data_IF_469106873323
#
_entry.id   IF_469106873323
#
_cell.length_a   1.000
_cell.length_b   1.000
_cell.length_c   1.000
_cell.angle_alpha   90.00
_cell.angle_beta   90.00
_cell.angle_gamma   90.00
#
_symmetry.space_group_name_H-M   'P 1'
#
loop_
_entity.id
_entity.type
_entity.pdbx_description
1 polymer ?
#
# COMPACT_ATOMS: atom_id res chain seq x y z
N UNK A 1 -65.24 -82.64 -24.10
CA UNK A 1 -66.29 -82.75 -22.98
C UNK A 1 -65.64 -82.34 -21.87
N UNK A 2 -65.46 -81.25 -21.38
CA UNK A 2 -65.34 -80.82 -19.91
C UNK A 2 -65.24 -79.46 -19.30
N UNK A 3 -66.58 -78.55 -19.01
CA UNK A 3 -66.62 -77.31 -18.66
C UNK A 3 -65.77 -77.03 -17.62
N UNK A 4 -65.00 -76.08 -16.78
CA UNK A 4 -64.83 -75.40 -15.52
C UNK A 4 -64.18 -74.20 -15.60
N UNK A 5 -65.21 -73.46 -15.88
CA UNK A 5 -65.63 -72.02 -15.72
C UNK A 5 -64.75 -71.65 -14.44
N UNK A 6 -63.63 -70.63 -15.08
CA UNK A 6 -62.83 -69.59 -13.95
C UNK A 6 -63.52 -68.64 -13.42
N UNK A 7 -63.93 -68.40 -12.20
CA UNK A 7 -64.27 -66.64 -11.63
C UNK A 7 -63.22 -66.07 -11.59
N UNK A 8 -63.22 -65.36 -12.37
CA UNK A 8 -62.45 -63.81 -12.00
C UNK A 8 -62.18 -63.35 -10.43
N UNK A 9 -61.36 -63.28 -9.49
CA UNK A 9 -61.06 -62.98 -8.48
C UNK A 9 -59.79 -61.85 -8.30
N UNK A 10 -60.98 -60.47 -8.27
CA UNK A 10 -60.05 -59.39 -8.53
C UNK A 10 -59.13 -58.69 -7.41
N UNK A 11 -58.13 -59.65 -7.12
CA UNK A 11 -57.38 -58.91 -5.91
C UNK A 11 -56.42 -57.71 -5.92
N UNK A 12 -57.27 -56.53 -4.99
CA UNK A 12 -57.14 -55.09 -5.02
C UNK A 12 -55.19 -54.78 -3.92
N UNK A 13 -54.60 -55.09 -4.96
CA UNK A 13 -53.41 -54.71 -4.53
C UNK A 13 -52.64 -53.07 -4.21
N UNK A 14 -53.08 -52.50 -2.79
CA UNK A 14 -52.88 -51.68 -2.41
C UNK A 14 -51.04 -50.91 -2.49
N UNK A 15 -50.82 -50.06 -3.76
CA UNK A 15 -49.50 -50.03 -4.00
C UNK A 15 -48.97 -48.55 -3.39
N UNK A 16 -48.89 -48.65 -2.17
CA UNK A 16 -48.27 -47.68 -1.09
C UNK A 16 -46.77 -47.47 -1.83
N UNK A 17 -46.90 -46.32 -2.30
CA UNK A 17 -45.22 -45.63 -2.56
C UNK A 17 -44.33 -45.53 -1.50
N UNK A 18 -43.86 -46.70 -1.35
CA UNK A 18 -42.67 -46.63 -0.60
C UNK A 18 -41.38 -45.60 -1.15
N UNK A 19 -41.81 -43.58 -0.69
CA UNK A 19 -40.37 -43.01 -1.46
C UNK A 19 -38.96 -43.64 -1.27
N UNK A 20 -38.14 -44.21 -1.68
CA UNK A 20 -37.12 -44.71 -2.42
C UNK A 20 -36.12 -43.50 -1.70
N UNK A 21 -35.65 -43.03 -0.43
CA UNK A 21 -34.82 -42.50 0.30
C UNK A 21 -33.45 -42.20 -1.15
N UNK A 22 -33.33 -41.38 -1.98
CA UNK A 22 -32.11 -41.31 -2.41
C UNK A 22 -31.09 -40.91 -1.34
N UNK A 23 -29.50 -41.63 -1.67
CA UNK A 23 -28.61 -41.48 -0.58
C UNK A 23 -28.08 -40.32 -0.91
N UNK A 24 -27.48 -39.54 0.07
CA UNK A 24 -26.78 -38.37 0.12
C UNK A 24 -25.50 -38.86 -0.88
N UNK A 25 -25.48 -39.06 -1.68
CA UNK A 25 -24.30 -39.19 -2.43
C UNK A 25 -23.85 -38.04 -3.61
N UNK A 26 -24.36 -36.63 -3.97
CA UNK A 26 -24.05 -35.45 -4.50
C UNK A 26 -23.04 -34.79 -4.24
N UNK A 27 -22.33 -34.93 -2.67
CA UNK A 27 -20.99 -34.61 -1.95
C UNK A 27 -19.81 -35.07 -2.27
N UNK A 28 -20.54 -36.50 -1.94
CA UNK A 28 -19.20 -37.50 -2.23
C UNK A 28 -18.98 -37.85 -3.58
N UNK A 29 -19.66 -37.89 -4.58
CA UNK A 29 -19.94 -37.92 -6.15
C UNK A 29 -18.81 -36.45 -6.65
N UNK A 30 -19.20 -35.41 -5.79
CA UNK A 30 -18.52 -34.50 -6.20
C UNK A 30 -17.26 -34.23 -6.15
N UNK A 31 -16.69 -34.60 -5.19
CA UNK A 31 -15.07 -35.07 -4.19
C UNK A 31 -14.75 -36.13 -4.93
N UNK A 32 -15.15 -36.91 -5.45
CA UNK A 32 -14.80 -38.04 -6.33
C UNK A 32 -14.24 -37.75 -7.94
N UNK A 33 -14.96 -37.20 -8.28
CA UNK A 33 -15.36 -36.57 -9.38
C UNK A 33 -14.06 -35.31 -9.97
N UNK A 34 -13.88 -34.68 -8.87
CA UNK A 34 -13.11 -33.78 -8.78
C UNK A 34 -11.53 -34.27 -8.49
N UNK A 35 -11.29 -35.07 -8.12
CA UNK A 35 -9.90 -35.99 -7.52
C UNK A 35 -9.41 -36.85 -8.70
N UNK A 36 -10.97 -37.54 -9.42
CA UNK A 36 -10.31 -38.14 -10.74
C UNK A 36 -9.85 -37.19 -11.88
N UNK A 37 -10.15 -35.58 -12.10
CA UNK A 37 -9.76 -34.64 -12.38
C UNK A 37 -8.55 -33.99 -12.76
N UNK A 38 -8.00 -34.12 -11.33
CA UNK A 38 -6.81 -33.92 -10.87
C UNK A 38 -6.03 -34.47 -11.26
N UNK A 39 -5.96 -36.07 -10.83
CA UNK A 39 -5.08 -37.22 -11.35
C UNK A 39 -4.89 -37.26 -12.69
N UNK A 40 -6.25 -36.90 -13.64
CA UNK A 40 -5.70 -36.67 -15.46
C UNK A 40 -5.14 -35.59 -15.42
N UNK A 41 -5.10 -34.29 -15.17
CA UNK A 41 -4.41 -32.99 -14.77
C UNK A 41 -3.04 -33.34 -14.83
N UNK A 42 -2.56 -33.97 -13.79
CA UNK A 42 -1.26 -34.53 -13.09
C UNK A 42 -1.01 -35.35 -14.32
N UNK A 43 -1.33 -36.08 -14.84
CA UNK A 43 -0.83 -37.05 -15.59
C UNK A 43 -0.55 -36.73 -17.25
N UNK A 44 -1.16 -35.92 -17.11
CA UNK A 44 -1.08 -34.87 -18.35
C UNK A 44 0.10 -33.84 -18.39
N UNK A 45 0.14 -33.15 -17.34
CA UNK A 45 1.27 -31.60 -17.18
C UNK A 45 2.80 -33.21 -16.64
N UNK A 46 2.62 -34.08 -16.32
CA UNK A 46 3.22 -35.30 -16.46
C UNK A 46 4.26 -35.60 -17.39
N UNK A 47 3.59 -35.74 -18.55
CA UNK A 47 3.54 -36.01 -20.12
C UNK A 47 4.15 -34.65 -20.69
N UNK A 48 3.55 -33.88 -20.47
CA UNK A 48 3.35 -32.61 -21.11
C UNK A 48 5.20 -31.73 -20.64
N UNK A 49 5.35 -32.12 -18.89
CA UNK A 49 6.99 -32.09 -18.39
C UNK A 49 7.68 -32.93 -18.84
N UNK A 50 7.77 -33.84 -19.47
CA UNK A 50 8.83 -34.78 -19.95
C UNK A 50 9.30 -34.92 -21.38
N UNK A 51 7.83 -34.29 -21.86
CA UNK A 51 8.09 -33.90 -23.59
C UNK A 51 8.80 -32.69 -23.91
N UNK A 52 8.85 -31.45 -22.94
CA UNK A 52 9.47 -30.37 -23.28
C UNK A 52 11.00 -30.45 -23.07
N UNK A 53 11.46 -31.01 -24.36
CA UNK A 53 12.61 -30.07 -24.36
C UNK A 53 12.76 -29.17 -25.09
N UNK A 54 13.13 -28.11 -24.65
CA UNK A 54 13.42 -26.59 -25.28
C UNK A 54 14.29 -27.17 -26.77
N UNK A 55 15.27 -27.15 -26.56
CA UNK A 55 15.68 -27.67 -27.42
C UNK A 55 16.11 -28.58 -28.59
N UNK A 56 15.75 -28.16 -29.93
CA UNK A 56 15.20 -29.14 -30.95
C UNK A 56 16.41 -30.26 -31.13
N UNK A 57 16.13 -31.42 -31.26
CA UNK A 57 16.93 -32.51 -31.91
C UNK A 57 17.44 -32.42 -33.35
N UNK A 58 18.59 -32.36 -33.36
CA UNK A 58 19.78 -32.37 -34.37
C UNK A 58 20.50 -33.84 -33.98
N UNK A 59 20.76 -34.03 -32.82
CA UNK A 59 21.99 -34.24 -32.07
C UNK A 59 21.93 -35.67 -31.83
N UNK A 60 22.56 -36.84 -32.68
CA UNK A 60 22.61 -38.05 -31.84
C UNK A 60 22.86 -38.56 -31.24
N UNK A 61 23.89 -38.19 -30.54
CA UNK A 61 24.66 -37.83 -29.16
C UNK A 61 23.70 -38.32 -27.76
N UNK A 62 24.12 -39.04 -27.09
CA UNK A 62 23.23 -39.32 -26.05
C UNK A 62 23.80 -38.55 -25.03
N UNK A 63 24.65 -37.65 -24.72
CA UNK A 63 25.59 -37.12 -23.88
C UNK A 63 24.85 -35.15 -23.90
N UNK A 64 24.71 -35.06 -25.19
CA UNK A 64 24.10 -33.93 -25.79
C UNK A 64 22.28 -33.75 -25.07
N UNK A 65 21.60 -34.70 -25.66
CA UNK A 65 20.19 -34.86 -24.90
C UNK A 65 20.27 -34.78 -23.59
N UNK A 66 21.10 -35.14 -22.69
CA UNK A 66 21.15 -35.68 -21.20
C UNK A 66 21.32 -33.80 -20.66
N UNK A 67 22.13 -33.20 -21.56
CA UNK A 67 22.65 -31.78 -20.80
C UNK A 67 21.55 -30.92 -21.58
N UNK A 68 20.65 -30.88 -22.17
CA UNK A 68 19.67 -30.22 -22.85
C UNK A 68 18.18 -30.73 -22.49
N UNK A 69 18.00 -31.85 -21.89
CA UNK A 69 17.07 -32.20 -20.63
C UNK A 69 16.85 -31.46 -18.98
N UNK A 70 18.58 -30.90 -18.78
CA UNK A 70 18.89 -30.90 -17.72
C UNK A 70 18.45 -29.31 -17.58
N UNK A 71 19.69 -28.90 -18.85
CA UNK A 71 19.24 -27.60 -18.78
C UNK A 71 17.72 -26.48 -19.12
N UNK A 72 17.03 -27.52 -20.08
CA UNK A 72 15.48 -27.08 -19.80
C UNK A 72 14.98 -27.48 -18.51
N UNK A 73 15.15 -28.38 -17.61
CA UNK A 73 14.40 -28.45 -16.33
C UNK A 73 14.69 -27.31 -15.50
N UNK A 74 16.41 -26.40 -15.41
CA UNK A 74 16.59 -26.12 -14.84
C UNK A 74 15.66 -24.53 -15.37
N UNK A 75 15.99 -23.96 -16.78
CA UNK A 75 15.41 -22.80 -17.19
C UNK A 75 14.27 -22.93 -16.91
N UNK A 76 13.31 -24.06 -16.72
CA UNK A 76 11.51 -24.26 -16.32
C UNK A 76 11.72 -23.21 -14.95
N UNK A 77 12.58 -24.04 -14.60
CA UNK A 77 12.18 -24.08 -12.94
C UNK A 77 12.73 -22.40 -12.46
N UNK A 78 13.95 -21.88 -13.31
CA UNK A 78 14.37 -20.20 -13.13
C UNK A 78 13.21 -19.16 -13.59
N UNK A 79 12.66 -19.87 -14.78
CA UNK A 79 11.63 -18.80 -15.23
C UNK A 79 10.20 -18.95 -13.97
N UNK A 80 9.60 -20.14 -14.05
CA UNK A 80 8.99 -20.35 -12.59
C UNK A 80 8.90 -18.97 -11.43
N UNK A 81 10.05 -19.20 -10.94
CA UNK A 81 10.44 -19.17 -9.84
C UNK A 81 10.65 -17.42 -10.06
N UNK A 82 11.43 -16.74 -10.72
CA UNK A 82 11.36 -15.27 -11.49
C UNK A 82 9.92 -15.07 -11.85
N UNK A 83 9.35 -15.66 -12.33
CA UNK A 83 7.32 -14.87 -12.61
C UNK A 83 7.03 -14.94 -11.44
N UNK A 84 7.10 -15.93 -10.50
CA UNK A 84 6.72 -15.75 -9.21
C UNK A 84 7.33 -14.89 -8.25
N UNK A 85 8.50 -14.69 -8.09
CA UNK A 85 8.68 -13.56 -7.39
C UNK A 85 8.30 -12.14 -7.78
N UNK A 86 8.16 -11.68 -8.96
CA UNK A 86 7.48 -10.99 -9.90
C UNK A 86 6.44 -10.40 -9.51
N UNK A 87 5.54 -11.55 -9.55
CA UNK A 87 4.08 -11.87 -9.85
C UNK A 87 3.99 -11.64 -7.84
N UNK A 88 4.71 -11.90 -6.90
CA UNK A 88 4.89 -11.33 -5.44
C UNK A 88 5.31 -9.93 -5.61
N UNK A 89 6.27 -9.70 -5.69
CA UNK A 89 6.51 -8.41 -5.78
C UNK A 89 5.49 -7.35 -6.50
N UNK A 90 5.17 -7.26 -7.62
CA UNK A 90 3.77 -6.55 -8.28
C UNK A 90 2.88 -6.91 -7.45
N UNK A 91 2.52 -7.75 -6.57
CA UNK A 91 0.97 -7.57 -5.61
C UNK A 91 1.49 -6.79 -4.00
N UNK A 92 2.66 -7.58 -3.60
CA UNK A 92 3.04 -6.70 -2.11
C UNK A 92 3.38 -5.13 -2.39
N UNK A 93 3.71 -4.60 -3.62
CA UNK A 93 3.95 -3.57 -3.91
C UNK A 93 2.81 -2.71 -3.91
N UNK A 94 2.48 -1.89 -2.48
CA UNK A 94 1.31 -1.81 -2.56
C UNK A 94 1.32 0.07 -3.27
N UNK A 95 0.42 0.12 -4.14
CA UNK A 95 0.32 1.22 -4.91
C UNK A 95 0.45 2.40 -3.96
N UNK A 96 1.01 3.56 -3.86
CA UNK A 96 1.40 4.49 -3.19
C UNK A 96 0.70 5.56 -3.70
N UNK A 97 -0.80 5.91 -2.94
CA UNK A 97 -1.37 6.69 -3.85
C UNK A 97 -1.33 8.23 -3.05
N UNK A 98 -0.53 8.62 -4.02
CA UNK A 98 -0.32 10.30 -3.28
C UNK A 98 -1.64 11.34 -3.19
N UNK A 99 -2.20 11.38 -2.34
CA UNK A 99 -3.20 12.24 -2.20
C UNK A 99 -2.70 14.24 -1.87
N UNK A 100 -2.91 14.67 -2.41
CA UNK A 100 -2.15 16.50 -2.27
C UNK A 100 -3.24 17.05 -1.72
N UNK A 101 -3.25 17.54 -0.29
CA UNK A 101 -4.60 18.64 0.09
C UNK A 101 -3.50 20.00 -0.23
N UNK A 102 -4.39 21.04 -0.35
CA UNK A 102 -4.08 22.19 -0.62
C UNK A 102 -4.66 22.97 0.95
N UNK A 103 -3.51 23.86 1.68
CA UNK A 103 -3.89 24.67 2.77
C UNK A 103 -4.99 23.62 3.79
N UNK A 104 -4.25 22.52 4.07
CA UNK A 104 -5.55 22.03 5.05
C UNK A 104 -5.37 22.93 6.53
N UNK A 105 -6.39 22.57 7.45
CA UNK A 105 -7.14 22.95 8.12
C UNK A 105 -6.22 21.90 9.42
N UNK A 106 -5.87 22.92 10.95
CA UNK A 106 -5.19 22.45 11.89
C UNK A 106 -5.71 20.90 12.14
N UNK A 107 -7.31 20.60 12.12
CA UNK A 107 -8.01 19.59 12.84
C UNK A 107 -7.84 18.28 11.30
N UNK A 108 -7.38 19.28 10.31
CA UNK A 108 -7.44 18.13 9.02
C UNK A 108 -6.06 17.23 8.97
N UNK A 109 -5.26 17.99 9.43
CA UNK A 109 -3.57 17.84 9.57
C UNK A 109 -4.11 16.60 10.58
N UNK A 110 -4.06 16.89 11.43
CA UNK A 110 -3.78 16.18 12.52
C UNK A 110 -4.63 14.99 12.74
N UNK A 111 -5.74 15.00 11.96
CA UNK A 111 -6.43 13.74 12.15
C UNK A 111 -6.27 13.02 10.87
N UNK A 112 -5.14 13.47 9.68
CA UNK A 112 -4.26 13.14 8.69
C UNK A 112 -3.49 12.29 9.29
N UNK A 113 -2.28 12.71 10.36
CA UNK A 113 -1.05 12.78 10.49
C UNK A 113 -1.65 11.39 11.69
N UNK A 114 -2.73 11.59 12.66
CA UNK A 114 -3.30 9.81 13.46
C UNK A 114 -3.02 8.76 12.34
N UNK A 115 -4.37 9.26 11.48
CA UNK A 115 -4.13 7.93 10.68
C UNK A 115 -3.20 7.32 9.72
N UNK A 116 -2.22 8.10 9.48
CA UNK A 116 -1.18 7.48 8.20
C UNK A 116 0.44 7.82 8.84
N UNK A 117 0.63 8.55 9.68
CA UNK A 117 1.89 8.57 10.79
C UNK A 117 2.74 9.37 10.42
N UNK A 118 3.93 8.97 10.15
CA UNK A 118 5.48 9.50 8.82
C UNK A 118 4.52 9.04 7.81
N UNK A 119 4.19 8.91 6.95
CA UNK A 119 3.34 9.19 5.55
C UNK A 119 3.32 10.36 5.28
N UNK A 120 2.28 11.32 6.69
CA UNK A 120 2.11 12.68 6.22
C UNK A 120 3.32 13.70 5.93
N UNK A 121 3.21 14.04 4.90
CA UNK A 121 4.61 15.24 4.52
C UNK A 121 3.69 16.86 4.55
N UNK A 122 4.07 17.80 4.88
CA UNK A 122 3.73 19.09 5.21
C UNK A 122 4.68 19.96 4.63
N UNK A 123 5.25 20.14 3.53
CA UNK A 123 5.90 21.17 3.00
C UNK A 123 5.37 22.67 3.65
N UNK A 124 6.39 23.13 3.47
CA UNK A 124 6.06 24.79 4.55
C UNK A 124 6.45 25.25 2.42
N UNK A 125 5.42 26.37 2.49
CA UNK A 125 4.88 26.91 0.88
C UNK A 125 6.37 28.51 1.15
N UNK A 126 6.55 28.69 2.03
CA UNK A 126 7.41 29.90 2.50
C UNK A 126 8.89 29.83 3.40
N UNK A 127 9.80 29.78 3.08
CA UNK A 127 10.95 29.43 4.11
C UNK A 127 10.71 30.45 5.25
N UNK A 128 10.57 31.79 5.26
CA UNK A 128 10.25 32.79 6.21
C UNK A 128 9.05 33.53 5.93
N UNK A 129 8.29 33.47 7.19
CA UNK A 129 6.99 34.66 6.69
C UNK A 129 7.78 35.46 7.87
N UNK A 130 7.79 36.85 6.91
CA UNK A 130 7.30 38.42 7.49
C UNK A 130 7.15 38.63 8.93
N UNK A 131 7.82 38.30 9.90
CA UNK A 131 7.05 38.97 11.45
C UNK A 131 5.92 39.84 11.31
N UNK A 132 6.00 41.45 10.39
CA UNK A 132 4.64 41.90 10.12
C UNK A 132 3.68 41.14 9.46
N UNK A 133 3.63 39.87 9.02
CA UNK A 133 2.04 39.71 8.75
C UNK A 133 1.59 38.80 10.07
N UNK A 134 2.23 38.70 11.23
CA UNK A 134 1.70 37.92 12.52
C UNK A 134 2.04 38.63 13.85
N UNK A 135 2.24 40.15 13.70
CA UNK A 135 2.92 40.60 14.71
C UNK A 135 2.39 42.18 14.73
N UNK A 136 1.69 42.48 15.42
CA UNK A 136 1.02 43.53 14.87
C UNK A 136 1.21 44.85 16.10
N UNK A 137 2.20 45.15 16.42
CA UNK A 137 3.07 46.35 17.30
C UNK A 137 2.40 47.03 16.95
N UNK A 138 1.21 48.09 18.08
CA UNK A 138 1.08 49.65 18.25
C UNK A 138 1.58 50.37 19.44
N UNK A 139 3.10 50.74 19.11
CA UNK A 139 3.65 51.11 20.37
C UNK A 139 2.53 52.60 20.85
N UNK A 140 2.43 52.71 21.90
CA UNK A 140 1.62 53.58 22.52
C UNK A 140 2.98 54.46 23.49
N UNK A 141 4.04 55.20 23.00
CA UNK A 141 4.99 56.22 23.23
C UNK A 141 4.52 56.79 24.93
N UNK A 142 4.90 56.90 25.65
CA UNK A 142 4.83 57.83 26.75
C UNK A 142 5.52 59.12 26.27
N UNK A 143 5.23 60.16 26.44
CA UNK A 143 6.13 61.58 26.68
C UNK A 143 7.57 61.30 27.85
N UNK A 144 8.27 61.50 27.85
CA UNK A 144 9.39 61.77 28.90
C UNK A 144 8.93 62.73 29.09
N UNK A 145 7.77 62.62 30.25
CA UNK A 145 7.65 63.58 31.09
C UNK A 145 8.63 63.96 32.41
N UNK A 146 9.08 62.88 32.69
CA UNK A 146 10.06 62.81 33.81
C UNK A 146 11.20 62.13 33.90
N UNK A 147 12.07 62.11 34.37
CA UNK A 147 13.16 61.42 34.46
C UNK A 147 15.11 62.38 34.44
N UNK A 148 15.95 61.96 34.79
CA UNK A 148 17.13 62.55 34.88
C UNK A 148 17.54 62.80 33.64
N UNK A 149 16.89 62.47 32.16
CA UNK A 149 17.64 62.74 30.95
C UNK A 149 16.65 64.19 30.37
N UNK A 150 16.04 64.43 31.22
CA UNK A 150 15.19 65.64 30.48
C UNK A 150 15.40 66.57 31.90
N UNK A 151 16.55 66.10 32.93
CA UNK A 151 16.44 67.31 33.88
C UNK A 151 17.66 68.54 33.26
N UNK A 152 17.52 69.60 33.54
CA UNK A 152 18.44 70.80 33.75
C UNK A 152 19.80 70.24 34.14
N UNK A 153 20.00 69.32 35.32
CA UNK A 153 21.22 69.00 35.16
C UNK A 153 22.49 68.38 34.21
N UNK A 154 21.26 67.03 33.44
CA UNK A 154 21.71 66.27 32.59
C UNK A 154 21.99 67.18 31.03
N UNK A 155 21.08 67.93 30.87
CA UNK A 155 21.00 68.98 29.96
C UNK A 155 22.50 69.70 30.31
N UNK A 156 22.89 69.89 31.03
CA UNK A 156 24.26 71.45 31.14
C UNK A 156 25.12 69.92 31.56
N UNK A 157 25.01 69.03 32.13
CA UNK A 157 26.07 67.85 32.08
C UNK A 157 26.43 67.74 30.44
N UNK A 158 25.47 67.40 29.81
CA UNK A 158 26.24 67.46 28.17
C UNK A 158 26.05 68.39 27.24
N UNK A 159 25.83 69.54 27.62
CA UNK A 159 26.57 70.69 26.87
C UNK A 159 27.54 71.41 27.42
N UNK A 160 27.72 70.99 28.58
CA UNK A 160 29.73 71.02 29.35
C UNK A 160 30.39 70.31 28.71
N UNK A 161 30.23 69.38 28.55
CA UNK A 161 31.12 68.35 27.87
C UNK A 161 31.65 68.70 26.27
N UNK A 162 30.07 69.18 25.73
CA UNK A 162 30.30 69.83 24.48
C UNK A 162 31.64 71.23 24.28
N UNK A 163 31.39 71.78 24.94
CA UNK A 163 31.63 73.42 25.20
C UNK A 163 33.51 73.17 26.03
N UNK A 164 33.89 71.79 26.44
CA UNK A 164 34.91 71.68 26.55
C UNK A 164 35.58 71.68 25.31
N UNK A 165 34.83 69.96 24.48
CA UNK A 165 35.52 70.22 23.36
C UNK A 165 35.94 70.89 22.32
N UNK A 166 35.21 72.47 21.84
CA UNK A 166 35.76 73.50 21.67
C UNK A 166 36.50 74.54 21.81
N UNK A 167 36.80 74.46 23.46
CA UNK A 167 37.65 75.25 24.14
C UNK A 167 38.76 74.60 23.59
N UNK A 168 38.91 73.44 23.92
CA UNK A 168 40.31 72.81 23.40
C UNK A 168 40.81 72.87 22.05
N UNK A 169 39.84 72.64 21.05
CA UNK A 169 40.19 73.43 19.96
C UNK A 169 40.61 74.44 19.36
N UNK A 170 40.21 75.92 20.54
CA UNK A 170 40.66 77.28 20.28
C UNK A 170 42.03 77.84 20.74
N UNK A 171 42.35 76.54 21.75
CA UNK A 171 44.08 76.69 22.45
C UNK A 171 44.94 76.04 21.60
N UNK A 172 44.96 75.58 20.28
CA UNK A 172 45.66 74.52 19.55
C UNK A 172 45.75 75.63 18.25
N UNK A 173 45.63 76.43 17.94
CA UNK A 173 46.15 77.88 16.97
C UNK A 173 46.34 79.21 17.36
#
# INVERSE_FOLDING_TARGET
>A
MKHSSAKEVEVRVKRTFLARKKPTNSLIDGQVKISIRFHQLKVRFKQLSVELNLFNNQSSDDRHIRCQRIGTRLHIFILIGSSIILALYSSLTQEIHHETILNPSETQYTTLAQVYGDCVVCPCSTFSVSHETFISIKPIYHHICSGDFVSSAWINFLLRSQFIDFVLYSDYH
#
